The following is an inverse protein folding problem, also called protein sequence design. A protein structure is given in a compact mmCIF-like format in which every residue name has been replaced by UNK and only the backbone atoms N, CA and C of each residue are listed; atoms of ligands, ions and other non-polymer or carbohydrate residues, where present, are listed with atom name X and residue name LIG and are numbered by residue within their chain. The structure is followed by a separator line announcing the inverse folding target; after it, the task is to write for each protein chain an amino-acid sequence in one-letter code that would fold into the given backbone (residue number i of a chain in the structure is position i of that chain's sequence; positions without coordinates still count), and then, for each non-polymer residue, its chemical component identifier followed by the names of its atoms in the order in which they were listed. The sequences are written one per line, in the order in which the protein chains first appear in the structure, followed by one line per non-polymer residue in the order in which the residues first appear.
data_IF_084701495676
#
_entry.id   IF_084701495676
#
_cell.length_a   1.000
_cell.length_b   1.000
_cell.length_c   1.000
_cell.angle_alpha   90.00
_cell.angle_beta   90.00
_cell.angle_gamma   90.00
#
_symmetry.space_group_name_H-M   'P 1'
#
loop_
_entity.id
_entity.type
_entity.pdbx_description
1 polymer ?
#
# COMPACT_ATOMS: atom_id res chain seq x y z
N UNK A 1 -27.30 -28.50 14.46
CA UNK A 1 -25.75 -28.93 15.35
C UNK A 1 -24.50 -29.21 14.31
N UNK A 2 -24.41 -29.79 13.16
CA UNK A 2 -23.76 -30.59 12.41
C UNK A 2 -23.03 -29.57 11.48
N UNK A 3 -23.74 -29.01 10.70
CA UNK A 3 -23.15 -28.08 9.82
C UNK A 3 -22.12 -26.74 10.66
N UNK A 4 -22.82 -26.50 11.94
CA UNK A 4 -22.19 -25.14 12.19
C UNK A 4 -20.66 -25.69 12.38
N UNK A 5 -20.30 -27.10 12.91
CA UNK A 5 -18.99 -28.03 13.68
C UNK A 5 -18.34 -28.12 12.38
N UNK A 6 -18.90 -28.68 10.93
CA UNK A 6 -17.88 -29.05 10.15
C UNK A 6 -17.72 -27.91 9.25
N UNK A 7 -18.26 -26.05 9.74
CA UNK A 7 -17.84 -25.12 8.93
C UNK A 7 -16.92 -24.33 9.96
N UNK A 8 -16.75 -24.70 11.39
CA UNK A 8 -15.45 -24.04 12.07
C UNK A 8 -14.02 -25.10 11.64
N UNK A 9 -14.17 -26.21 11.58
CA UNK A 9 -13.30 -26.98 11.18
C UNK A 9 -12.42 -26.91 9.88
N UNK A 10 -13.26 -26.23 8.73
CA UNK A 10 -12.92 -26.07 7.75
C UNK A 10 -12.13 -24.62 7.75
N UNK A 11 -12.65 -23.54 8.43
CA UNK A 11 -12.27 -22.13 8.81
C UNK A 11 -10.83 -21.96 9.72
N UNK A 12 -10.54 -23.14 10.26
CA UNK A 12 -9.17 -23.28 11.27
C UNK A 12 -8.45 -24.02 10.20
N UNK A 13 -8.53 -24.99 9.67
CA UNK A 13 -7.43 -25.52 8.41
C UNK A 13 -7.11 -24.13 7.45
N UNK A 14 -8.11 -23.37 6.66
CA UNK A 14 -7.61 -22.59 5.87
C UNK A 14 -6.69 -21.39 6.74
N UNK A 15 -6.92 -21.15 7.74
CA UNK A 15 -6.43 -19.75 8.90
C UNK A 15 -5.21 -20.47 9.00
N UNK A 16 -4.79 -21.50 9.93
CA UNK A 16 -3.70 -22.17 10.30
C UNK A 16 -2.79 -22.56 8.98
N UNK A 17 -3.63 -22.84 7.10
CA UNK A 17 -2.21 -22.79 6.44
C UNK A 17 -2.04 -21.81 5.98
N UNK A 18 -2.87 -20.71 6.10
CA UNK A 18 -2.39 -18.94 5.74
C UNK A 18 -0.94 -18.66 6.72
N UNK A 19 -1.48 -18.77 7.90
CA UNK A 19 -0.21 -18.31 9.41
C UNK A 19 0.85 -19.15 8.81
N UNK A 20 0.89 -20.44 8.53
CA UNK A 20 2.06 -21.44 8.29
C UNK A 20 2.76 -20.46 7.12
N UNK A 21 1.79 -20.44 5.52
CA UNK A 21 2.86 -19.11 5.00
C UNK A 21 3.63 -17.70 5.41
N UNK A 22 2.32 -17.37 5.98
CA UNK A 22 3.14 -15.83 6.55
C UNK A 22 4.18 -16.13 7.36
N UNK A 23 4.31 -17.30 8.64
CA UNK A 23 5.82 -17.52 9.24
C UNK A 23 6.72 -17.72 8.40
N UNK A 24 6.47 -18.84 7.30
CA UNK A 24 7.52 -19.06 6.49
C UNK A 24 8.29 -18.00 5.70
N UNK A 25 7.27 -17.11 4.97
CA UNK A 25 7.41 -16.12 4.44
C UNK A 25 7.96 -15.00 5.21
N UNK A 26 7.68 -14.27 5.98
CA UNK A 26 8.12 -13.44 6.77
C UNK A 26 8.85 -13.29 7.95
N UNK A 27 8.66 -14.68 8.58
CA UNK A 27 9.87 -14.71 9.58
C UNK A 27 8.49 -14.04 10.95
N UNK A 28 7.68 -13.70 10.70
CA UNK A 28 6.90 -13.00 11.60
C UNK A 28 6.26 -14.18 12.81
N UNK A 29 6.13 -13.64 14.13
CA UNK A 29 5.63 -14.40 15.34
C UNK A 29 4.01 -13.91 15.24
N UNK A 30 3.54 -12.63 14.34
CA UNK A 30 2.30 -13.07 14.25
C UNK A 30 1.46 -13.64 13.49
N UNK A 31 -0.04 -13.92 14.15
CA UNK A 31 -1.05 -14.83 13.44
C UNK A 31 -2.07 -14.07 13.18
N UNK A 32 -2.79 -14.28 11.86
CA UNK A 32 -3.97 -13.40 11.29
C UNK A 32 -4.93 -14.32 11.89
N UNK A 33 -6.40 -14.36 12.44
CA UNK A 33 -6.68 -14.36 12.92
C UNK A 33 -8.48 -13.70 12.33
N UNK A 34 -8.90 -14.21 11.18
CA UNK A 34 -9.85 -13.59 10.62
C UNK A 34 -10.85 -13.52 11.24
N UNK A 35 -11.42 -14.26 12.11
CA UNK A 35 -12.59 -14.17 12.75
C UNK A 35 -12.76 -12.70 13.94
N UNK A 36 -11.64 -12.52 13.94
CA UNK A 36 -11.28 -11.26 14.68
C UNK A 36 -11.65 -9.72 14.14
N UNK A 37 -12.04 -9.83 12.97
CA UNK A 37 -12.87 -8.68 12.09
C UNK A 37 -11.41 -7.70 11.94
N UNK A 38 -11.85 -6.64 11.53
CA UNK A 38 -10.73 -5.32 11.78
C UNK A 38 -9.96 -5.29 12.63
N UNK A 39 -8.40 -5.37 12.53
CA UNK A 39 -7.51 -5.28 13.14
C UNK A 39 -6.38 -3.80 12.17
N UNK A 40 -6.19 -2.95 12.99
CA UNK A 40 -5.73 -1.52 12.04
C UNK A 40 -5.01 -0.76 13.02
N UNK A 41 -3.73 -0.03 12.76
CA UNK A 41 -3.23 0.84 13.48
C UNK A 41 -2.98 2.30 12.47
N UNK A 42 -3.21 3.41 13.06
CA UNK A 42 -3.13 4.60 12.37
C UNK A 42 -1.28 4.86 12.77
N UNK A 43 -0.75 4.99 11.05
CA UNK A 43 0.69 5.18 10.98
C UNK A 43 1.01 6.66 10.72
N UNK A 44 0.17 7.20 10.17
CA UNK A 44 0.31 8.71 10.21
C UNK A 44 -1.07 9.55 10.32
N UNK A 45 -1.57 10.50 10.33
CA UNK A 45 -2.80 11.27 10.36
C UNK A 45 -3.24 11.16 9.39
N UNK A 46 -2.93 10.60 8.14
CA UNK A 46 -3.86 10.13 6.92
C UNK A 46 -3.34 8.93 5.97
N UNK A 47 -2.95 7.89 7.18
CA UNK A 47 -2.71 6.71 6.81
C UNK A 47 -2.96 6.10 7.80
N UNK A 48 -3.76 4.58 7.66
CA UNK A 48 -4.21 3.65 8.29
C UNK A 48 -3.54 2.30 7.87
N UNK A 49 -3.16 1.27 8.42
CA UNK A 49 -2.31 -0.19 7.94
C UNK A 49 -2.96 -0.72 8.61
N UNK A 50 -3.93 -1.88 8.27
CA UNK A 50 -4.88 -2.96 8.54
C UNK A 50 -5.18 -4.01 7.87
N UNK A 51 -5.97 -5.35 8.24
CA UNK A 51 -6.55 -6.51 7.96
C UNK A 51 -7.66 -6.03 6.76
N UNK A 52 -7.81 -6.65 6.44
CA UNK A 52 -8.91 -6.96 4.87
C UNK A 52 -10.31 -6.13 5.92
N UNK A 53 -11.08 -5.50 5.60
CA UNK A 53 -12.46 -4.78 6.06
C UNK A 53 -13.65 -5.89 5.60
N UNK A 54 -13.61 -7.00 5.75
CA UNK A 54 -14.77 -8.35 5.22
C UNK A 54 -15.67 -8.34 5.77
N UNK A 55 -16.10 -7.87 7.26
CA UNK A 55 -17.22 -7.79 7.76
C UNK A 55 -18.37 -6.95 7.08
N UNK A 56 -19.48 -7.01 7.08
CA UNK A 56 -20.61 -5.79 6.90
C UNK A 56 -20.63 -4.72 7.94
N UNK A 57 -20.07 -3.54 7.48
CA UNK A 57 -20.46 -2.57 8.36
C UNK A 57 -18.70 -1.70 8.38
N UNK A 58 -17.52 -2.59 8.32
CA UNK A 58 -16.45 -2.69 8.29
C UNK A 58 -16.05 -1.19 7.99
N UNK A 59 -16.47 -0.88 6.47
CA UNK A 59 -16.20 0.07 5.68
C UNK A 59 -16.80 1.37 6.05
N UNK A 60 -18.26 0.88 6.81
CA UNK A 60 -19.01 2.09 7.26
C UNK A 60 -18.20 2.89 8.61
N UNK A 61 -17.69 1.64 9.61
CA UNK A 61 -16.85 2.13 10.78
C UNK A 61 -15.62 2.84 10.47
N UNK A 62 -14.42 2.35 9.43
CA UNK A 62 -13.68 3.41 8.93
C UNK A 62 -13.80 4.64 8.39
N UNK A 63 -15.24 4.82 7.90
CA UNK A 63 -15.71 5.95 7.86
C UNK A 63 -15.78 6.63 8.76
N UNK A 64 -16.92 6.66 9.46
CA UNK A 64 -17.32 7.00 10.70
C UNK A 64 -16.42 7.80 11.77
N UNK A 65 -15.18 6.31 11.92
CA UNK A 65 -14.54 6.64 13.02
C UNK A 65 -13.16 7.23 12.53
N UNK A 66 -12.77 7.18 11.74
CA UNK A 66 -11.24 7.28 11.27
C UNK A 66 -11.30 8.26 9.67
N UNK A 67 -12.49 8.51 9.45
CA UNK A 67 -12.68 9.61 8.26
C UNK A 67 -12.03 8.83 7.04
N UNK A 68 -11.82 7.99 6.60
CA UNK A 68 -11.21 7.29 6.04
C UNK A 68 -12.04 7.87 4.71
N UNK A 69 -11.51 7.87 3.19
CA UNK A 69 -11.78 8.24 1.99
C UNK A 69 -11.27 7.53 0.78
N UNK A 70 -10.49 6.93 0.74
CA UNK A 70 -9.90 5.87 0.23
C UNK A 70 -9.45 4.19 0.76
N UNK A 71 -10.07 3.55 0.47
CA UNK A 71 -9.48 1.97 0.42
C UNK A 71 -8.09 1.73 -0.57
N UNK A 72 -7.42 1.57 0.03
CA UNK A 72 -6.19 0.85 -0.57
C UNK A 72 -5.78 -0.90 -0.56
N UNK A 73 -6.14 -1.04 -1.22
CA UNK A 73 -5.96 -2.37 -1.09
C UNK A 73 -5.19 -3.63 -1.98
N UNK A 74 -4.60 -3.88 -1.72
CA UNK A 74 -3.31 -4.81 -2.09
C UNK A 74 -3.97 -6.13 -2.66
N UNK A 75 -5.04 -6.53 -2.19
CA UNK A 75 -5.08 -8.08 -2.52
C UNK A 75 -5.67 -8.49 -3.85
N UNK A 76 -5.16 -9.64 -4.28
CA UNK A 76 -5.45 -10.04 -5.44
C UNK A 76 -6.56 -11.11 -5.41
N UNK A 77 -7.48 -11.37 -6.74
CA UNK A 77 -8.40 -12.03 -6.36
C UNK A 77 -8.88 -13.51 -5.98
N UNK A 78 -7.40 -14.27 -6.31
CA UNK A 78 -7.39 -15.32 -5.25
C UNK A 78 -7.85 -15.06 -3.71
N UNK A 79 -6.96 -13.95 -3.25
CA UNK A 79 -7.57 -13.78 -1.93
C UNK A 79 -8.83 -13.78 -1.41
N UNK A 80 -9.60 -13.10 -2.22
CA UNK A 80 -11.18 -13.34 -1.99
C UNK A 80 -11.98 -14.65 -1.86
N UNK A 81 -11.34 -15.53 -2.88
CA UNK A 81 -11.73 -16.95 -3.30
C UNK A 81 -10.99 -17.71 -1.81
N UNK A 82 -10.24 -17.54 -1.35
CA UNK A 82 -9.51 -18.07 -0.60
C UNK A 82 -10.80 -17.94 1.05
N UNK A 83 -10.74 -16.66 1.24
CA UNK A 83 -11.05 -15.94 2.50
C UNK A 83 -13.01 -16.38 2.00
N UNK A 84 -13.41 -16.55 0.85
CA UNK A 84 -14.97 -16.66 0.63
C UNK A 84 -15.29 -15.34 0.60
N UNK A 85 -14.41 -13.96 0.91
CA UNK A 85 -14.97 -12.73 0.98
C UNK A 85 -15.74 -11.65 -0.40
N UNK A 86 -16.73 -11.55 -0.61
CA UNK A 86 -18.07 -11.32 -1.76
C UNK A 86 -17.28 -9.70 -2.12
N UNK A 87 -16.23 -9.79 -2.89
CA UNK A 87 -15.64 -8.39 -3.44
C UNK A 87 -16.70 -7.26 -3.43
N UNK A 88 -17.71 -7.38 -4.26
CA UNK A 88 -18.72 -6.67 -4.75
C UNK A 88 -19.45 -6.14 -3.94
N UNK A 89 -20.06 -6.88 -2.75
CA UNK A 89 -20.82 -6.55 -1.40
C UNK A 89 -19.76 -5.49 -0.84
N UNK A 90 -18.49 -4.98 -0.48
CA UNK A 90 -16.95 -4.19 -0.18
C UNK A 90 -17.38 -3.21 -1.04
N UNK A 91 -17.45 -3.32 -2.63
CA UNK A 91 -17.45 -2.18 -3.96
C UNK A 91 -18.89 -0.96 -3.21
N UNK A 92 -20.25 -2.04 -2.83
CA UNK A 92 -21.29 -1.35 -2.72
C UNK A 92 -21.57 -0.88 -1.56
N UNK A 93 -20.82 -1.45 -0.66
CA UNK A 93 -20.58 -0.75 0.98
C UNK A 93 -19.66 0.44 0.76
N UNK A 94 -18.73 0.41 0.14
CA UNK A 94 -17.58 1.50 0.20
C UNK A 94 -18.63 2.64 -0.68
N UNK A 95 -18.93 2.29 -1.68
CA UNK A 95 -19.66 2.89 -3.04
C UNK A 95 -21.00 3.84 -1.51
N UNK A 96 -21.34 3.31 -0.91
CA UNK A 96 -22.92 3.86 0.30
C UNK A 96 -22.11 4.80 1.26
N UNK A 97 -20.96 4.32 1.73
CA UNK A 97 -20.26 4.95 2.63
C UNK A 97 -19.43 6.24 2.13
N UNK A 98 -19.79 6.60 0.71
CA UNK A 98 -18.73 7.75 -0.15
C UNK A 98 -17.34 7.43 -0.06
N UNK A 99 -16.66 6.21 0.25
CA UNK A 99 -15.29 5.82 0.08
C UNK A 99 -14.93 5.43 -0.63
N UNK A 100 -13.77 6.08 -1.44
CA UNK A 100 -13.27 5.21 -2.43
C UNK A 100 -12.73 4.02 -2.35
N UNK A 101 -13.00 2.99 -3.34
CA UNK A 101 -12.15 1.57 -3.45
C UNK A 101 -10.55 1.33 -4.57
N UNK A 102 -9.79 1.45 -4.58
CA UNK A 102 -8.58 1.95 -5.15
C UNK A 102 -7.99 0.22 -4.93
N UNK A 103 -7.82 -0.62 -6.15
CA UNK A 103 -7.15 -2.00 -5.63
C UNK A 103 -6.28 -1.62 -6.50
N UNK A 104 -4.28 -1.76 -6.18
CA UNK A 104 -3.41 -2.46 -6.76
C UNK A 104 -3.18 -3.78 -6.26
N UNK A 105 -3.03 -5.07 -7.03
CA UNK A 105 -3.03 -6.34 -7.12
C UNK A 105 -1.52 -6.42 -6.70
N UNK A 106 -1.12 -7.12 -5.46
CA UNK A 106 0.30 -7.41 -5.44
C UNK A 106 0.18 -9.17 -4.96
N UNK A 107 0.45 -10.26 -5.87
CA UNK A 107 0.30 -11.58 -5.27
C UNK A 107 1.32 -11.82 -3.65
N UNK A 108 0.54 -12.45 -3.01
CA UNK A 108 0.51 -12.76 -1.67
C UNK A 108 1.96 -14.14 -1.38
N UNK A 109 2.74 -13.38 -0.51
CA UNK A 109 3.95 -14.45 -0.28
C UNK A 109 5.05 -14.49 -1.52
N UNK A 110 4.81 -13.65 -2.41
CA UNK A 110 5.77 -13.44 -3.55
C UNK A 110 6.72 -12.32 -3.38
N UNK A 111 7.90 -12.22 -3.70
CA UNK A 111 8.91 -11.58 -2.90
C UNK A 111 9.32 -10.94 -4.81
N UNK A 112 9.28 -11.73 -5.33
CA UNK A 112 9.32 -10.80 -7.01
C UNK A 112 8.03 -9.80 -7.32
N UNK A 113 6.83 -10.50 -7.15
CA UNK A 113 5.54 -9.34 -7.42
C UNK A 113 5.71 -8.36 -6.86
N UNK A 114 6.04 -8.47 -5.46
CA UNK A 114 6.27 -7.42 -4.23
C UNK A 114 6.72 -6.59 -5.40
N UNK A 115 8.56 -6.57 -5.48
CA UNK A 115 9.60 -5.78 -5.84
C UNK A 115 9.20 -5.20 -6.78
N UNK A 116 8.07 -6.04 -8.24
CA UNK A 116 8.04 -5.55 -9.18
C UNK A 116 6.28 -4.65 -9.58
N UNK A 117 5.61 -4.75 -8.01
CA UNK A 117 4.70 -4.00 -8.14
C UNK A 117 4.69 -2.86 -7.26
N UNK A 118 5.63 -2.97 -6.40
CA UNK A 118 5.65 -1.45 -5.71
C UNK A 118 6.19 -0.15 -6.03
N UNK A 119 6.88 0.09 -7.18
CA UNK A 119 6.91 1.28 -7.67
C UNK A 119 5.58 1.92 -8.23
N UNK A 120 4.59 0.64 -9.32
CA UNK A 120 3.49 1.41 -9.30
C UNK A 120 2.62 1.77 -8.61
N UNK A 121 2.44 0.95 -7.48
CA UNK A 121 1.47 1.03 -5.60
C UNK A 121 2.00 2.21 -4.98
N UNK A 122 3.26 2.58 -4.55
CA UNK A 122 3.65 3.63 -4.16
C UNK A 122 3.36 4.93 -5.09
N UNK A 123 3.21 4.97 -6.61
CA UNK A 123 2.81 5.88 -7.20
C UNK A 123 1.75 6.07 -7.53
N UNK A 124 0.75 5.34 -7.29
CA UNK A 124 -1.14 5.33 -6.98
C UNK A 124 -0.99 5.92 -5.79
N UNK A 125 -0.14 5.18 -4.72
CA UNK A 125 -0.67 6.05 -3.79
C UNK A 125 -0.35 7.06 -3.55
N UNK A 126 1.23 7.98 -3.69
CA UNK A 126 1.27 9.46 -3.73
C UNK A 126 0.09 9.94 -4.60
N UNK A 127 -0.07 9.44 -5.36
CA UNK A 127 -1.87 10.51 -6.56
C UNK A 127 -2.87 10.32 -5.72
N UNK A 128 -3.31 9.57 -4.74
CA UNK A 128 -4.03 9.49 -4.09
C UNK A 128 -4.44 9.95 -3.01
N UNK A 129 -3.42 10.25 -1.90
CA UNK A 129 -2.28 11.03 -1.09
C UNK A 129 -2.72 12.59 -1.17
N UNK A 130 -1.87 13.09 -2.96
CA UNK A 130 -2.12 14.56 -3.14
C UNK A 130 -3.53 14.87 -3.87
N UNK A 131 -4.46 14.46 -4.14
CA UNK A 131 -5.92 14.72 -4.42
C UNK A 131 -6.28 15.40 -3.60
N UNK A 132 -6.30 15.42 -2.41
CA UNK A 132 -7.28 16.78 -1.55
C UNK A 132 -6.25 16.35 -0.37
N UNK A 133 -5.90 17.60 0.21
CA UNK A 133 -5.57 17.66 1.85
C UNK A 133 -6.20 17.18 3.12
N UNK A 134 -7.68 16.49 2.89
CA UNK A 134 -8.48 15.68 3.55
C UNK A 134 -8.67 14.48 3.37
N UNK A 135 -7.13 13.45 2.51
CA UNK A 135 -7.37 12.28 2.52
C UNK A 135 -7.00 11.50 3.76
N UNK A 136 -7.57 10.42 3.71
CA UNK A 136 -7.26 9.31 4.97
C UNK A 136 -7.04 8.09 3.77
N UNK A 137 -6.13 7.53 4.19
CA UNK A 137 -6.28 6.52 3.30
C UNK A 137 -5.96 4.54 4.44
N UNK A 138 -6.72 4.29 4.13
CA UNK A 138 -6.58 2.48 4.61
C UNK A 138 -6.18 1.74 3.61
N UNK A 139 -4.87 1.56 4.07
CA UNK A 139 -4.27 0.63 3.18
C UNK A 139 -4.57 -0.95 3.67
N UNK A 140 -4.27 -1.64 2.82
CA UNK A 140 -4.88 -3.32 3.32
C UNK A 140 -4.38 -4.32 2.21
N UNK A 141 -4.04 -5.65 2.81
CA UNK A 141 -3.83 -6.63 2.22
C UNK A 141 -5.01 -7.74 2.93
N UNK A 142 -4.50 -8.72 3.29
CA UNK A 142 -5.31 -9.85 4.06
C UNK A 142 -4.94 -9.49 5.56
N UNK A 143 -4.12 -9.86 5.81
CA UNK A 143 -3.69 -9.65 7.27
C UNK A 143 -2.74 -8.35 7.49
N UNK A 144 -2.65 -7.60 6.43
CA UNK A 144 -1.77 -6.41 7.17
C UNK A 144 -0.53 -6.56 6.98
N UNK A 145 0.23 -7.17 7.12
CA UNK A 145 1.21 -7.53 7.73
C UNK A 145 2.37 -7.88 6.53
N UNK A 146 2.00 -7.73 5.25
CA UNK A 146 3.40 -7.85 4.17
C UNK A 146 3.18 -7.11 3.64
N UNK A 147 1.88 -7.39 2.17
CA UNK A 147 1.87 -6.05 0.92
C UNK A 147 1.87 -4.84 1.57
N UNK A 148 0.65 -4.71 2.30
CA UNK A 148 0.10 -3.06 2.67
C UNK A 148 0.89 -2.36 3.44
N UNK A 149 2.06 -3.12 4.24
CA UNK A 149 2.77 -1.78 5.35
C UNK A 149 4.39 -2.12 4.34
N UNK A 150 4.61 -3.21 2.98
CA UNK A 150 5.48 -2.62 2.35
C UNK A 150 5.02 -1.36 1.42
N UNK A 151 3.79 -1.14 0.73
CA UNK A 151 3.62 -0.25 -0.13
C UNK A 151 3.58 0.90 0.92
N UNK A 152 3.37 1.14 2.14
CA UNK A 152 3.27 2.45 2.58
C UNK A 152 4.67 2.83 2.72
N UNK A 153 5.66 1.55 3.59
CA UNK A 153 7.17 2.01 4.23
C UNK A 153 7.44 2.46 2.11
N UNK A 154 7.50 2.07 1.58
CA UNK A 154 7.99 2.17 0.33
C UNK A 154 7.56 3.90 0.08
N UNK A 155 6.24 4.17 0.15
CA UNK A 155 5.73 5.41 0.06
C UNK A 155 6.79 6.13 0.96
N UNK A 156 6.45 6.12 2.17
CA UNK A 156 7.36 7.15 3.21
C UNK A 156 8.56 7.41 2.69
N UNK A 157 9.52 6.28 2.40
CA UNK A 157 10.92 6.23 2.32
C UNK A 157 11.44 6.71 0.97
N UNK A 158 10.75 6.65 0.12
CA UNK A 158 10.39 7.63 -1.41
C UNK A 158 10.21 9.05 -1.29
N UNK A 159 9.00 9.65 -0.49
CA UNK A 159 8.33 10.60 -0.78
C UNK A 159 8.43 11.48 0.21
N UNK A 160 8.46 10.79 1.37
CA UNK A 160 8.78 11.84 2.50
C UNK A 160 10.65 12.17 3.58
N UNK A 161 10.74 13.44 2.81
CA UNK A 161 12.48 13.85 3.41
C UNK A 161 12.67 13.49 5.13
N UNK A 162 11.60 13.24 5.82
CA UNK A 162 12.15 12.99 7.04
C UNK A 162 12.79 11.41 7.53
N UNK A 163 12.69 10.78 6.26
CA UNK A 163 13.19 9.25 6.11
C UNK A 163 14.52 9.30 5.32
N UNK A 164 15.18 9.27 6.23
CA UNK A 164 16.55 9.29 5.37
C UNK A 164 17.57 8.13 4.72
N UNK A 165 16.44 7.06 5.72
CA UNK A 165 17.20 5.71 5.39
C UNK A 165 15.80 5.01 5.33
N UNK A 166 15.74 3.85 4.56
CA UNK A 166 14.62 2.81 4.56
C UNK A 166 14.55 2.27 5.91
N UNK A 167 15.66 1.63 6.68
CA UNK A 167 15.37 1.32 8.18
C UNK A 167 14.75 2.37 9.24
N UNK A 168 14.71 3.67 8.47
CA UNK A 168 14.15 4.51 9.50
C UNK A 168 12.49 4.80 8.90
N UNK A 169 12.13 4.53 7.77
CA UNK A 169 10.86 4.33 7.27
C UNK A 169 9.72 2.54 8.47
N UNK A 170 11.07 1.43 7.71
CA UNK A 170 10.86 0.42 8.01
C UNK A 170 10.06 0.79 9.84
N UNK A 171 11.03 0.84 10.62
CA UNK A 171 10.83 0.53 11.97
C UNK A 171 9.72 2.00 12.77
N UNK A 172 9.74 3.06 12.24
CA UNK A 172 8.82 3.64 11.83
C UNK A 172 7.35 3.65 11.85
N UNK A 173 7.56 2.45 10.97
CA UNK A 173 5.83 1.95 10.36
C UNK A 173 5.92 0.81 11.54
N UNK A 174 6.73 -0.26 11.71
CA UNK A 174 6.73 -1.75 12.43
C UNK A 174 6.86 -1.36 13.93
N UNK A 175 6.78 0.18 14.44
CA UNK A 175 6.86 0.38 15.72
C UNK A 175 5.51 0.49 16.21
N UNK A 176 4.79 0.83 15.36
CA UNK A 176 3.50 1.71 15.62
C UNK A 176 2.29 -0.31 14.82
N UNK A 177 2.75 -0.57 14.21
CA UNK A 177 2.02 -1.80 13.90
C UNK A 177 3.11 -2.80 13.80
N UNK A 178 2.55 -4.51 14.27
CA UNK A 178 2.92 -5.51 14.41
C UNK A 178 2.74 -6.15 12.91
N UNK A 179 3.93 -6.39 12.20
CA UNK A 179 4.57 -6.73 11.01
C UNK A 179 5.64 -6.75 10.68
N UNK A 180 5.81 -8.00 9.10
CA UNK A 180 6.90 -8.32 8.92
C UNK A 180 7.34 -7.72 7.40
N UNK A 181 6.92 -6.62 6.92
CA UNK A 181 7.21 -6.94 5.75
C UNK A 181 8.97 -6.98 4.91
N UNK A 182 8.40 -7.58 3.63
CA UNK A 182 10.42 -8.32 3.06
C UNK A 182 10.60 -6.66 2.42
N UNK A 183 11.56 -6.44 3.82
CA UNK A 183 12.96 -4.92 3.20
C UNK A 183 13.39 -5.13 2.50
N UNK A 184 13.55 -5.93 2.36
CA UNK A 184 14.92 -6.91 1.09
C UNK A 184 14.11 -6.06 -0.83
N UNK A 185 12.98 -6.56 -0.79
CA UNK A 185 11.83 -6.45 -1.60
C UNK A 185 11.74 -4.60 -2.11
N UNK A 186 11.65 -3.88 -0.94
CA UNK A 186 11.52 -2.25 -1.34
C UNK A 186 12.72 -1.73 -1.69
N UNK A 187 14.13 -2.49 -0.85
CA UNK A 187 15.23 -2.04 -1.26
C UNK A 187 15.71 -2.11 -2.76
N UNK A 188 15.61 -3.40 -3.46
CA UNK A 188 15.52 -3.69 -4.69
C UNK A 188 14.45 -3.05 -5.50
N UNK A 189 13.21 -2.80 -5.35
CA UNK A 189 12.56 -1.99 -6.41
C UNK A 189 13.19 -0.53 -6.36
N UNK A 190 14.11 0.08 -5.20
CA UNK A 190 14.63 1.54 -4.74
C UNK A 190 15.60 1.16 -6.11
N UNK A 191 15.95 0.31 -6.27
CA UNK A 191 17.09 0.12 -7.46
C UNK A 191 16.97 0.27 -8.46
N UNK A 192 15.80 -0.44 -8.56
CA UNK A 192 14.96 -0.39 -9.82
C UNK A 192 14.54 0.76 -10.48
N UNK A 193 13.91 1.25 -10.02
CA UNK A 193 13.71 2.73 -10.07
C UNK A 193 14.92 3.51 -10.24
N UNK A 194 15.86 3.42 -9.82
CA UNK A 194 17.06 4.67 -10.02
C UNK A 194 17.73 4.25 -11.02
N UNK A 195 17.85 2.87 -11.63
CA UNK A 195 18.31 2.22 -13.37
C UNK A 195 17.61 2.11 -13.81
N UNK A 196 16.22 2.43 -13.99
CA UNK A 196 15.10 2.48 -14.97
C UNK A 196 15.49 3.72 -15.66
N UNK A 197 15.69 3.53 -16.99
CA UNK A 197 15.73 4.47 -17.84
C UNK A 197 14.73 5.91 -18.25
N UNK A 198 15.32 7.42 -17.98
CA UNK A 198 14.59 8.46 -18.44
C UNK A 198 13.84 8.59 -17.46
N UNK A 199 12.74 9.09 -17.21
CA UNK A 199 11.46 9.71 -16.37
C UNK A 199 10.21 7.90 -16.31
N UNK A 200 10.72 6.89 -16.83
CA UNK A 200 9.67 6.16 -16.76
C UNK A 200 9.91 5.13 -14.91
N UNK A 201 8.58 4.14 -14.81
CA UNK A 201 8.51 3.59 -13.94
C UNK A 201 9.64 2.29 -14.45
N UNK A 202 9.85 1.34 -13.64
CA UNK A 202 10.82 0.13 -14.19
C UNK A 202 9.34 -0.58 -15.16
N UNK A 203 9.29 -0.97 -15.82
CA UNK A 203 7.93 -1.74 -16.66
C UNK A 203 8.81 -3.44 -16.84
N UNK A 204 7.92 -4.54 -16.40
CA UNK A 204 8.38 -5.98 -16.40
C UNK A 204 7.72 -6.23 -17.57
N UNK A 205 8.21 -6.88 -18.52
CA UNK A 205 6.73 -7.35 -19.35
C UNK A 205 6.02 -8.68 -18.43
N UNK A 206 6.04 -8.74 -17.43
CA UNK A 206 5.58 -9.85 -16.58
C UNK A 206 3.65 -9.68 -16.66
N UNK A 207 2.99 -10.11 -17.53
CA UNK A 207 1.75 -11.01 -17.29
C UNK A 207 1.96 -11.82 -16.02
N UNK A 208 1.26 -11.45 -14.96
CA UNK A 208 1.23 -12.25 -13.62
C UNK A 208 0.50 -12.96 -14.06
N UNK A 209 0.67 -14.01 -14.19
CA UNK A 209 0.17 -15.50 -14.80
C UNK A 209 -0.52 -16.04 -13.10
N UNK A 210 -1.09 -15.57 -12.69
CA UNK A 210 -1.85 -15.89 -11.52
C UNK A 210 -2.76 -17.43 -11.53
N UNK A 211 -1.45 -18.44 -11.26
CA UNK A 211 -1.93 -19.63 -10.84
C UNK A 211 -2.54 -19.91 -9.85
N UNK A 212 -4.39 -20.23 -9.98
CA UNK A 212 -5.23 -19.64 -8.42
C UNK A 212 -4.65 -21.25 -7.72
N UNK A 213 -4.52 -22.54 -8.27
CA UNK A 213 -3.72 -23.01 -7.63
C UNK A 213 -2.54 -23.72 -6.55
N UNK A 214 -1.70 -22.39 -6.90
CA UNK A 214 -0.26 -22.01 -6.22
C UNK A 214 -0.28 -21.51 -4.83
N UNK A 215 -1.46 -21.14 -4.46
CA UNK A 215 -1.43 -20.67 -3.14
C UNK A 215 -0.50 -20.62 -1.56
N UNK A 216 -0.62 -21.59 -1.53
CA UNK A 216 0.81 -22.31 -0.44
C UNK A 216 1.87 -23.46 -0.57
N UNK A 217 2.47 -23.52 -1.97
CA UNK A 217 3.04 -24.50 -1.78
C UNK A 217 4.67 -24.29 -2.95
N UNK A 218 5.46 -24.06 -2.07
CA UNK A 218 6.54 -24.16 -2.37
C UNK A 218 7.82 -23.40 -3.18
N UNK A 219 7.33 -21.94 -3.24
CA UNK A 219 8.29 -21.13 -3.74
C UNK A 219 8.80 -20.25 -2.16
N UNK A 220 9.00 -20.79 -1.43
CA UNK A 220 9.72 -20.69 0.05
C UNK A 220 11.18 -21.03 -0.53
N UNK A 221 11.79 -20.90 -1.31
CA UNK A 221 13.31 -21.03 -1.58
C UNK A 221 13.85 -20.07 -1.13
N UNK A 222 14.26 -20.07 0.51
CA UNK A 222 15.10 -19.40 0.41
C UNK A 222 16.08 -18.52 -0.32
N UNK A 223 15.94 -17.21 0.07
CA UNK A 223 16.68 -15.89 -0.73
C UNK A 223 18.04 -16.26 0.46
N UNK A 224 19.00 -16.92 -0.59
CA UNK A 224 20.26 -17.32 0.69
C UNK A 224 20.62 -15.55 0.48
N UNK A 225 20.89 -14.91 1.81
CA UNK A 225 21.45 -13.60 1.98
C UNK A 225 23.02 -13.99 1.57
N UNK A 226 22.85 -13.74 0.03
CA UNK A 226 23.86 -13.48 -0.64
C UNK A 226 24.44 -12.16 -1.02
N UNK A 227 25.58 -11.53 -0.17
CA UNK A 227 26.16 -10.15 -0.53
C UNK A 227 24.45 -9.14 -0.31
N UNK A 228 24.38 -8.54 0.91
CA UNK A 228 23.37 -7.65 0.72
C UNK A 228 24.17 -6.22 0.21
N UNK A 229 24.24 -5.77 -0.83
CA UNK A 229 24.57 -4.73 -1.69
C UNK A 229 24.19 -3.66 -1.27
N UNK A 230 24.48 -3.19 -0.43
CA UNK A 230 23.45 -1.66 0.47
C UNK A 230 22.93 -0.52 -0.37
N UNK A 231 22.93 -0.30 -1.85
CA UNK A 231 22.40 0.13 -2.51
C UNK A 231 20.68 0.60 -2.33
N UNK A 232 20.00 1.09 -2.34
CA UNK A 232 18.71 1.22 -2.13
C UNK A 232 18.19 1.39 -0.79
N UNK A 233 19.03 1.08 0.39
CA UNK A 233 19.23 1.79 1.78
C UNK A 233 18.81 2.83 2.45
N UNK A 234 19.91 4.06 1.48
CA UNK A 234 19.85 4.83 1.71
C UNK A 234 19.46 6.33 0.27
N UNK A 235 18.88 7.21 0.40
CA UNK A 235 18.09 8.09 -0.66
C UNK A 235 19.36 9.68 -0.65
N UNK A 236 20.20 9.95 -1.21
CA UNK A 236 20.70 11.18 -1.73
C UNK A 236 19.31 12.16 -1.99
N UNK A 237 19.17 13.38 -1.67
CA UNK A 237 17.92 14.47 -1.49
C UNK A 237 17.91 14.16 -3.00
N UNK A 238 19.16 14.30 -3.86
CA UNK A 238 18.76 13.86 -5.70
C UNK A 238 18.10 12.59 -6.22
N UNK A 239 18.54 11.44 -5.87
CA UNK A 239 17.74 10.27 -5.86
C UNK A 239 16.34 10.18 -5.25
N UNK A 240 16.27 11.20 -4.35
CA UNK A 240 14.11 10.75 -3.69
C UNK A 240 13.92 11.64 -4.99
N UNK A 241 13.80 13.39 -5.23
CA UNK A 241 13.46 13.85 -6.19
C UNK A 241 13.63 13.37 -7.83
N UNK A 242 14.56 12.59 -8.18
CA UNK A 242 14.41 11.34 -8.92
C UNK A 242 13.58 10.25 -9.46
N UNK A 243 13.10 9.94 -8.02
CA UNK A 243 12.27 8.62 -7.42
C UNK A 243 10.33 9.49 -7.39
N UNK A 244 10.92 10.53 -6.81
CA UNK A 244 9.29 11.33 -6.75
C UNK A 244 8.93 11.72 -8.11
N UNK A 245 9.81 12.51 -8.86
CA UNK A 245 9.46 12.72 -10.08
C UNK A 245 9.43 11.30 -11.20
N UNK A 246 9.80 10.25 -10.67
CA UNK A 246 9.10 9.04 -11.91
C UNK A 246 8.09 8.87 -11.40
N UNK A 247 7.68 8.65 -10.01
CA UNK A 247 6.39 8.24 -9.44
C UNK A 247 5.31 9.01 -9.90
N UNK A 248 5.49 10.72 -10.10
CA UNK A 248 4.39 11.39 -10.48
C UNK A 248 4.09 11.48 -11.83
N UNK A 249 5.11 11.19 -12.75
CA UNK A 249 5.16 10.68 -14.67
C UNK A 249 4.22 9.73 -14.41
N UNK A 250 4.58 8.70 -13.95
CA UNK A 250 3.55 7.49 -14.23
C UNK A 250 1.95 7.72 -13.83
N UNK A 251 1.54 8.20 -12.30
CA UNK A 251 0.65 9.10 -12.45
C UNK A 251 0.22 9.77 -12.80
N UNK A 252 0.56 10.57 -13.50
CA UNK A 252 -0.03 12.03 -14.55
C UNK A 252 0.19 12.99 -13.42
N UNK A 253 0.57 13.21 -12.35
CA UNK A 253 0.57 14.22 -11.49
C UNK A 253 1.51 15.14 -11.52
N UNK A 254 2.70 14.71 -11.95
CA UNK A 254 4.04 15.65 -11.83
C UNK A 254 3.77 16.95 -12.83
N UNK A 255 4.36 17.77 -12.09
CA UNK A 255 4.46 19.49 -12.61
C UNK A 255 5.44 19.47 -12.47
N UNK A 256 5.94 20.19 -13.71
CA UNK A 256 7.44 20.90 -14.03
C UNK A 256 7.60 21.91 -12.86
N UNK A 257 8.65 22.31 -12.42
CA UNK A 257 9.42 23.13 -11.99
C UNK A 257 8.75 24.97 -12.47
N UNK A 258 8.80 24.74 -13.57
CA UNK A 258 8.50 26.09 -14.35
C UNK A 258 7.10 26.60 -14.12
N UNK A 259 5.75 25.35 -14.16
CA UNK A 259 4.76 25.34 -14.03
C UNK A 259 4.49 26.13 -12.81
N UNK A 260 4.96 25.97 -11.13
CA UNK A 260 4.39 26.16 -10.29
C UNK A 260 5.16 27.40 -9.87
N UNK A 261 5.63 28.08 -10.89
CA UNK A 261 6.15 29.96 -10.72
C UNK A 261 5.08 30.22 -10.88
N UNK A 262 4.34 30.14 -11.88
CA UNK A 262 2.99 30.74 -12.00
C UNK A 262 1.82 31.03 -11.74
N UNK A 263 1.72 29.75 -11.22
CA UNK A 263 0.26 29.32 -10.12
C UNK A 263 0.10 30.16 -8.82
N UNK A 264 0.86 30.39 -7.95
CA UNK A 264 1.30 31.31 -7.37
C UNK A 264 0.82 33.12 -7.17
N UNK A 265 1.36 33.31 -8.25
CA UNK A 265 1.19 34.96 -8.55
C UNK A 265 -0.61 34.68 -9.38
N UNK A 266 -1.12 34.08 -9.64
CA UNK A 266 -1.92 34.21 -10.41
C UNK A 266 -3.05 33.78 -9.39
N UNK A 267 -2.81 32.86 -8.70
CA UNK A 267 -3.47 32.88 -6.96
C UNK A 267 -3.53 34.41 -6.41
N UNK A 268 -2.69 35.01 -6.12
CA UNK A 268 -2.50 36.46 -5.52
C UNK A 268 -2.84 37.56 -6.68
N UNK A 269 -2.83 37.12 -7.53
CA UNK A 269 -4.06 38.09 -8.71
C UNK A 269 -5.41 38.59 -9.21
N UNK A 270 -6.17 37.12 -8.39
CA UNK A 270 -7.30 37.02 -7.76
C UNK A 270 -7.55 37.41 -6.42
N UNK A 271 -6.87 37.49 -5.50
CA UNK A 271 -7.44 37.78 -4.41
C UNK A 271 -6.86 39.60 -4.41
N UNK A 272 -6.65 40.12 -5.38
CA UNK A 272 -6.03 41.44 -5.28
C UNK A 272 -7.09 42.08 -6.18
N UNK A 273 -7.66 41.80 -6.96
CA UNK A 273 -8.39 42.12 -8.05
C UNK A 273 -10.02 42.21 -7.28
N UNK A 274 -10.60 41.29 -6.00
CA UNK A 274 -11.43 41.50 -5.36
C UNK A 274 -11.79 42.25 -4.62
N UNK A 275 -11.35 43.44 -4.55
CA UNK A 275 -11.00 44.41 -2.93
C UNK A 275 -11.72 45.87 -4.74
N UNK A 276 -12.77 45.49 -4.84
CA UNK A 276 -12.96 47.12 -5.59
C UNK A 276 -13.27 47.98 -4.34
N UNK A 277 -13.10 49.52 -4.65
CA UNK A 277 -13.27 50.22 -4.20
C UNK A 277 -14.96 50.70 -3.32
N UNK A 278 -15.19 50.64 -1.97
CA UNK A 278 -15.49 50.70 -0.98
C UNK A 278 -15.86 52.44 -1.12
N UNK A 279 -16.83 52.76 -2.49
CA UNK A 279 -17.55 54.24 -2.56
C UNK A 279 -17.99 54.55 -0.97
N UNK A 280 -17.12 56.24 -0.45
CA UNK A 280 -17.79 56.70 0.88
C UNK A 280 -19.81 57.75 -0.32
#
# INVERSE_FOLDING_TARGET
MVDEEQKNDNNNDIEDKYNEAMKAYSASPFEYQHEKGLYYHQITDSILVGTQPWEKGSIIYLKEKENVTVLFNTQEDGNFEYWKVNIGEREEEAKKAGVRLHRQPIVDFSFDSLREQLPEAASEFDRLMNQSDTEVIYCHCTAGMGRSPAVVIAYLYWTDDRFESLDAAYEFLTSKRPCGPKKEAIRQATVDILESEGDSLPTRDGKMKVDAGRYYGDDSKKLKEENLDSRGTTLTKAQRETIKKKLRVKSGTYVPPEKKKGGVLEILKRFFLSAGPTDD
#
